data_IF_397946391124
#
_entry.id   IF_397946391124
#
_cell.length_a   1.000
_cell.length_b   1.000
_cell.length_c   1.000
_cell.angle_alpha   90.00
_cell.angle_beta   90.00
_cell.angle_gamma   90.00
#
_symmetry.space_group_name_H-M   'P 1'
#
loop_
_entity.id
_entity.type
_entity.pdbx_description
1 polymer ?
#
# COMPACT_ATOMS: atom_id res chain seq x y z
N UNK A 1 14.94 -6.17 -19.03
CA UNK A 1 13.54 -5.52 -19.43
C UNK A 1 13.85 -3.82 -20.31
N UNK A 2 13.12 -3.89 -20.81
CA UNK A 2 12.74 -2.03 -21.67
C UNK A 2 12.53 -0.76 -20.24
N UNK A 3 12.86 0.02 -20.45
CA UNK A 3 13.22 1.03 -19.70
C UNK A 3 11.17 1.81 -19.14
N UNK A 4 11.04 1.99 -20.09
CA UNK A 4 9.35 1.63 -20.52
C UNK A 4 8.47 1.04 -19.71
N UNK A 5 8.53 -0.78 -20.07
CA UNK A 5 8.14 -1.51 -18.83
C UNK A 5 8.34 -1.40 -17.38
N UNK A 6 9.63 -0.95 -17.25
CA UNK A 6 10.28 -0.75 -15.55
C UNK A 6 9.40 0.70 -15.09
N UNK A 7 8.88 1.68 -15.88
CA UNK A 7 8.51 2.83 -15.24
C UNK A 7 6.80 2.64 -15.65
N UNK A 8 6.15 1.53 -16.27
CA UNK A 8 4.58 0.95 -16.00
C UNK A 8 4.96 0.20 -14.85
N UNK A 9 5.63 -0.44 -14.42
CA UNK A 9 5.56 -1.53 -13.53
C UNK A 9 6.06 -0.63 -11.91
N UNK A 10 6.70 0.26 -12.04
CA UNK A 10 6.37 1.52 -10.97
C UNK A 10 5.53 2.62 -10.69
N UNK A 11 5.02 2.65 -12.01
CA UNK A 11 3.56 3.86 -12.10
C UNK A 11 2.24 2.56 -11.41
N UNK A 12 2.36 1.49 -11.08
CA UNK A 12 1.19 0.09 -11.70
C UNK A 12 1.32 0.40 -9.37
N UNK A 13 2.45 0.27 -9.07
CA UNK A 13 3.00 0.05 -7.67
C UNK A 13 2.79 1.43 -6.56
N UNK A 14 3.32 2.64 -7.66
CA UNK A 14 2.56 3.76 -7.05
C UNK A 14 1.07 4.10 -6.81
N UNK A 15 0.58 3.45 -8.05
CA UNK A 15 -1.17 4.03 -7.91
C UNK A 15 -1.67 3.24 -6.86
N UNK A 16 -1.18 1.74 -6.76
CA UNK A 16 -1.83 0.89 -5.71
C UNK A 16 -1.29 1.43 -4.21
N UNK A 17 -0.15 1.93 -3.84
CA UNK A 17 0.22 2.60 -2.70
C UNK A 17 -0.79 3.68 -2.36
N UNK A 18 -1.27 4.75 -3.44
CA UNK A 18 -1.95 5.94 -3.50
C UNK A 18 -3.57 5.86 -2.76
N UNK A 19 -3.83 4.42 -3.53
CA UNK A 19 -5.27 4.10 -3.14
C UNK A 19 -4.86 3.55 -1.78
N UNK A 20 -4.23 2.81 -0.92
CA UNK A 20 -4.10 2.53 -0.06
C UNK A 20 -3.75 3.17 1.32
N UNK A 21 -3.31 4.77 0.93
CA UNK A 21 -3.02 5.99 1.65
C UNK A 21 -3.89 6.51 1.81
N UNK A 22 -5.01 6.46 0.44
CA UNK A 22 -6.48 7.12 1.15
C UNK A 22 -7.49 6.31 1.73
N UNK A 23 -7.35 4.88 1.82
CA UNK A 23 -8.03 4.36 2.37
C UNK A 23 -7.85 4.44 4.06
N UNK A 24 -6.53 4.19 4.36
CA UNK A 24 -6.32 4.47 5.48
C UNK A 24 -6.51 5.61 6.41
N UNK A 25 -6.33 6.71 5.37
CA UNK A 25 -6.44 8.25 5.95
C UNK A 25 -8.04 8.37 6.21
N UNK A 26 -8.88 8.03 5.16
CA UNK A 26 -10.29 7.77 5.58
C UNK A 26 -11.26 7.18 6.87
N UNK A 27 -9.92 6.04 6.83
CA UNK A 27 -10.28 5.08 8.16
C UNK A 27 -9.72 5.86 9.84
N UNK A 28 -8.73 6.73 9.55
CA UNK A 28 -8.12 7.36 10.78
C UNK A 28 -8.87 8.79 11.10
N UNK A 29 -9.43 8.90 10.01
CA UNK A 29 -10.82 10.53 9.96
C UNK A 29 -12.06 10.00 10.93
N UNK A 30 -12.69 8.43 10.22
CA UNK A 30 -13.32 7.73 10.92
C UNK A 30 -13.28 7.47 12.04
N UNK A 31 -12.25 7.09 12.55
CA UNK A 31 -12.17 6.15 13.79
C UNK A 31 -11.59 7.61 15.10
N UNK A 32 -12.71 7.53 16.00
CA UNK A 32 -12.31 8.46 16.66
C UNK A 32 -11.73 7.43 18.39
N UNK A 33 -10.36 7.53 18.26
CA UNK A 33 -9.02 7.19 19.09
C UNK A 33 -9.04 5.80 19.75
N UNK A 34 -9.17 4.98 18.62
CA UNK A 34 -8.67 3.53 18.91
C UNK A 34 -7.76 3.13 18.60
N UNK A 35 -6.63 1.82 19.06
CA UNK A 35 -5.26 1.34 18.36
C UNK A 35 -5.22 1.00 17.26
N UNK A 36 -5.92 1.05 16.29
CA UNK A 36 -6.27 1.21 14.93
C UNK A 36 -5.99 2.38 14.33
N UNK A 37 -6.42 3.49 14.77
CA UNK A 37 -5.40 4.79 14.33
C UNK A 37 -4.33 4.97 14.25
N UNK A 38 -4.04 5.18 15.78
CA UNK A 38 -2.52 4.70 16.02
C UNK A 38 -1.60 4.31 15.15
N UNK A 39 -2.12 3.30 15.22
CA UNK A 39 -1.28 1.88 14.06
C UNK A 39 -1.33 2.57 12.51
N UNK A 40 -2.62 2.55 11.81
CA UNK A 40 -2.55 2.85 10.74
C UNK A 40 -1.79 4.62 10.41
N UNK A 41 -1.76 5.25 11.67
CA UNK A 41 -0.87 6.58 11.39
C UNK A 41 0.16 6.53 10.91
N UNK A 42 0.81 5.64 11.96
CA UNK A 42 2.75 4.99 11.69
C UNK A 42 2.53 4.34 10.32
N UNK A 43 1.37 3.39 9.89
CA UNK A 43 1.62 2.92 8.62
C UNK A 43 1.53 3.94 6.98
N UNK A 44 0.73 4.36 7.62
CA UNK A 44 0.94 5.87 6.61
C UNK A 44 2.47 6.73 6.56
N UNK A 45 2.89 6.88 7.66
CA UNK A 45 4.11 7.47 7.07
C UNK A 45 5.02 6.48 6.68
N UNK A 46 5.62 5.27 6.39
CA UNK A 46 5.92 4.39 6.51
C UNK A 46 6.04 4.01 4.81
N UNK A 47 5.15 4.04 3.98
CA UNK A 47 4.07 4.22 2.93
C UNK A 47 4.26 5.00 1.83
N UNK A 48 4.34 6.28 2.57
CA UNK A 48 4.75 7.67 2.16
C UNK A 48 6.14 7.79 2.09
N UNK A 49 6.99 7.30 2.66
CA UNK A 49 8.58 7.32 2.44
C UNK A 49 8.62 6.22 0.97
N UNK A 50 7.91 4.90 0.79
CA UNK A 50 8.26 3.82 0.24
C UNK A 50 7.39 4.76 -1.28
N UNK A 51 6.61 5.64 -1.09
CA UNK A 51 5.91 6.20 -2.44
C UNK A 51 7.36 7.17 -3.12
N UNK A 52 8.10 8.24 -2.21
CA UNK A 52 8.57 9.40 -2.51
C UNK A 52 10.04 7.99 -2.93
N UNK A 53 10.35 6.90 -2.38
CA UNK A 53 11.69 6.32 -3.36
C UNK A 53 11.01 6.08 -4.95
N UNK A 54 9.58 5.74 -4.90
CA UNK A 54 9.67 4.95 -6.29
C UNK A 54 9.20 6.30 -7.00
N UNK A 55 8.75 7.74 -6.67
CA UNK A 55 8.49 8.54 -7.50
C UNK A 55 10.49 9.38 -7.89
N UNK A 56 10.80 9.07 -6.94
CA UNK A 56 12.33 9.20 -7.07
C UNK A 56 13.30 8.28 -8.21
N UNK A 57 12.75 7.15 -8.12
CA UNK A 57 12.95 5.99 -9.37
C UNK A 57 12.56 6.30 -10.54
N UNK A 58 11.09 6.69 -10.58
CA UNK A 58 10.29 7.33 -12.32
C UNK A 58 11.34 8.28 -12.76
N UNK A 59 11.30 9.23 -11.93
CA UNK A 59 12.51 10.29 -12.40
C UNK A 59 13.76 10.16 -12.70
N UNK A 60 14.28 9.09 -12.22
CA UNK A 60 15.51 8.54 -12.76
C UNK A 60 15.49 8.06 -14.03
N UNK A 61 14.39 7.36 -14.40
CA UNK A 61 14.09 6.78 -14.91
C UNK A 61 13.73 7.49 -16.60
N UNK A 62 13.32 8.86 -16.50
CA UNK A 62 12.83 9.83 -17.09
C UNK A 62 11.25 9.98 -17.64
N UNK A 63 10.30 8.60 -16.55
CA UNK A 63 9.48 8.49 -16.37
C UNK A 63 8.51 8.87 -15.90
N UNK A 64 7.70 9.85 -16.98
CA UNK A 64 6.26 10.73 -15.91
C UNK A 64 5.27 9.74 -14.91
N UNK A 65 5.81 10.44 -13.92
CA UNK A 65 4.16 9.70 -12.95
C UNK A 65 2.98 9.66 -13.89
N UNK A 66 2.11 8.77 -14.04
CA UNK A 66 1.25 8.93 -14.90
C UNK A 66 -0.17 8.29 -13.85
N UNK A 67 -0.63 9.57 -13.75
CA UNK A 67 -1.75 9.82 -12.65
C UNK A 67 -3.37 9.32 -13.01
N UNK A 68 -3.14 8.53 -14.97
CA UNK A 68 -4.50 8.52 -15.26
C UNK A 68 -5.64 7.74 -14.73
N UNK A 69 -4.78 6.52 -13.91
CA UNK A 69 -6.03 5.88 -12.90
C UNK A 69 -6.19 5.69 -11.58
N UNK A 70 -5.64 6.77 -10.88
CA UNK A 70 -5.87 7.21 -9.36
C UNK A 70 -7.19 6.52 -8.77
N UNK A 71 -7.12 5.07 -8.61
CA UNK A 71 -8.39 5.01 -7.79
C UNK A 71 -9.84 4.47 -7.95
N UNK A 72 -10.53 5.14 -9.00
CA UNK A 72 -11.34 5.50 -9.37
C UNK A 72 -12.22 4.23 -9.33
N UNK A 73 -11.70 3.15 -10.14
CA UNK A 73 -12.49 1.86 -10.19
C UNK A 73 -13.12 0.87 -8.85
N UNK A 74 -12.30 1.22 -7.71
CA UNK A 74 -12.57 0.54 -6.31
C UNK A 74 -13.53 1.71 -5.70
N UNK A 75 -12.89 3.04 -5.77
CA UNK A 75 -13.62 3.71 -4.54
C UNK A 75 -14.93 3.89 -4.91
N UNK A 76 -15.17 3.65 -5.80
CA UNK A 76 -16.63 4.03 -6.53
C UNK A 76 -17.65 2.44 -6.19
N UNK A 77 -16.86 0.97 -5.87
CA UNK A 77 -17.76 0.09 -4.98
C UNK A 77 -17.52 -0.36 -3.70
N UNK A 78 -16.67 0.45 -3.25
CA UNK A 78 -16.42 0.28 -1.53
C UNK A 78 -16.64 1.68 -0.82
N UNK A 79 -17.05 2.89 -1.71
CA UNK A 79 -17.50 4.09 -1.04
C UNK A 79 -18.82 3.70 -0.99
N UNK A 80 -19.85 2.93 -1.51
CA UNK A 80 -21.77 2.63 -1.31
C UNK A 80 -21.63 1.34 0.27
N UNK A 81 -20.43 0.79 0.47
CA UNK A 81 -19.86 0.04 1.27
C UNK A 81 -20.07 0.18 2.69
N UNK A 82 -19.01 1.86 2.70
CA UNK A 82 -18.60 2.05 4.19
C UNK A 82 -19.63 3.17 4.72
N UNK A 83 -21.11 3.19 4.04
CA UNK A 83 -22.14 4.07 4.33
C UNK A 83 -23.39 3.08 4.99
N UNK A 84 -23.65 3.13 5.62
CA UNK A 84 -24.72 2.57 7.23
C UNK A 84 -24.98 1.63 7.60
N UNK A 85 -24.80 1.52 8.68
CA UNK A 85 -25.93 1.33 10.07
C UNK A 85 -25.65 -0.52 10.37
N UNK A 86 -24.91 -0.23 11.89
CA UNK A 86 -24.96 -1.38 12.78
C UNK A 86 -23.33 -2.29 12.90
N UNK A 87 -23.41 -2.30 14.12
CA UNK A 87 -22.02 -2.47 14.43
C UNK A 87 -21.00 -4.06 13.65
N UNK A 88 -21.91 -4.81 12.78
CA UNK A 88 -21.50 -5.65 12.31
C UNK A 88 -20.94 -5.38 10.64
N UNK A 89 -21.46 -4.37 9.87
CA UNK A 89 -21.04 -3.12 9.14
C UNK A 89 -19.77 -2.99 9.29
N UNK A 90 -19.37 -2.50 10.47
CA UNK A 90 -18.15 -1.42 10.83
C UNK A 90 -16.93 -2.80 10.82
N UNK A 91 -17.33 -3.91 11.90
CA UNK A 91 -16.27 -5.10 11.73
C UNK A 91 -15.97 -5.64 10.52
N UNK A 92 -16.85 -5.77 9.50
CA UNK A 92 -16.53 -6.60 8.15
C UNK A 92 -16.05 -5.29 7.40
N UNK A 93 -15.85 -4.01 7.94
CA UNK A 93 -15.65 -2.88 6.76
C UNK A 93 -13.78 -2.78 7.39
N UNK A 94 -13.53 -2.77 8.32
CA UNK A 94 -11.84 -3.31 9.38
C UNK A 94 -11.43 -4.26 8.68
N UNK A 95 -12.04 -5.51 8.53
CA UNK A 95 -11.73 -6.85 8.34
C UNK A 95 -11.14 -6.41 6.81
N UNK A 96 -11.80 -6.59 5.66
CA UNK A 96 -12.01 -6.00 4.45
C UNK A 96 -10.46 -4.88 4.19
N UNK A 97 -10.61 -3.87 4.63
CA UNK A 97 -9.43 -2.97 4.88
C UNK A 97 -7.74 -3.61 4.95
N UNK A 98 -8.21 -4.16 6.42
CA UNK A 98 -6.70 -4.50 6.67
C UNK A 98 -6.72 -5.93 5.42
N UNK A 99 -7.38 -6.81 5.13
CA UNK A 99 -6.91 -8.13 4.09
C UNK A 99 -6.94 -6.82 2.56
N UNK A 100 -6.97 -6.21 2.46
CA UNK A 100 -6.66 -4.99 1.07
C UNK A 100 -5.15 -4.59 1.86
N UNK A 101 -4.61 -4.04 2.89
CA UNK A 101 -3.63 -3.59 2.77
C UNK A 101 -2.70 -4.44 3.01
N UNK A 102 -2.85 -6.25 3.78
CA UNK A 102 -1.84 -7.27 3.56
C UNK A 102 -1.47 -7.59 2.47
N UNK A 103 -2.80 -7.43 1.40
CA UNK A 103 -2.02 -7.85 -0.22
C UNK A 103 -0.77 -7.23 -0.77
N UNK A 104 -1.94 -5.39 -0.53
CA UNK A 104 -0.93 -4.12 -0.88
C UNK A 104 0.79 -4.59 -0.83
N UNK A 105 0.74 -4.99 0.79
CA UNK A 105 2.24 -4.38 1.41
C UNK A 105 2.80 -5.79 0.54
N UNK A 106 2.07 -7.48 0.67
CA UNK A 106 2.84 -8.61 -0.43
C UNK A 106 3.44 -7.77 -1.31
N UNK A 107 2.23 -7.35 -2.09
CA UNK A 107 2.50 -6.53 -3.53
C UNK A 107 4.18 -5.98 -3.55
N UNK A 108 4.02 -4.41 -2.51
CA UNK A 108 5.28 -3.39 -2.22
C UNK A 108 6.84 -4.73 -2.25
N UNK A 109 6.65 -5.87 -1.38
CA UNK A 109 7.30 -6.99 -1.04
C UNK A 109 7.74 -7.49 -2.38
N UNK A 110 7.40 -7.70 -3.30
CA UNK A 110 7.44 -8.43 -4.73
C UNK A 110 8.51 -7.88 -5.64
N UNK A 111 7.70 -6.15 -5.13
CA UNK A 111 8.10 -5.07 -5.78
C UNK A 111 9.81 -5.26 -5.58
N UNK A 112 9.83 -5.12 -4.54
CA UNK A 112 11.36 -4.74 -3.79
C UNK A 112 12.22 -6.21 -4.30
N UNK A 113 11.92 -6.77 -4.09
CA UNK A 113 12.69 -8.52 -4.70
C UNK A 113 12.41 -8.30 -6.04
N UNK A 114 11.67 -7.92 -7.21
CA UNK A 114 12.01 -8.28 -7.96
C UNK A 114 12.74 -7.23 -9.04
N UNK A 115 12.70 -5.66 -7.82
CA UNK A 115 13.84 -4.37 -8.23
C UNK A 115 15.61 -5.18 -7.89
N UNK A 116 15.54 -5.42 -6.73
CA UNK A 116 16.74 -5.85 -6.20
C UNK A 116 17.57 -7.38 -7.47
N UNK A 117 16.16 -8.20 -7.89
CA UNK A 117 17.10 -8.94 -8.72
C UNK A 117 17.34 -8.35 -10.02
N UNK A 118 16.55 -7.27 -10.54
CA UNK A 118 17.06 -6.83 -11.90
C UNK A 118 18.11 -5.50 -11.64
N UNK A 119 18.16 -5.32 -10.44
CA UNK A 119 19.61 -4.01 -10.06
C UNK A 119 20.81 -4.20 -10.87
N UNK A 120 21.49 -5.19 -11.38
CA UNK A 120 22.82 -5.38 -12.13
C UNK A 120 22.88 -5.03 -13.15
N UNK A 121 21.34 -4.47 -13.81
CA UNK A 121 21.21 -4.35 -15.39
C UNK A 121 20.73 -2.98 -15.63
N UNK A 122 20.13 -2.36 -14.57
CA UNK A 122 19.28 -1.08 -14.39
C UNK A 122 19.92 0.15 -13.41
N UNK A 123 20.73 0.57 -13.96
CA UNK A 123 21.97 1.56 -13.28
C UNK A 123 21.11 2.78 -12.52
N UNK A 124 19.75 3.00 -12.93
CA UNK A 124 18.71 3.68 -12.06
C UNK A 124 18.41 3.19 -10.88
N UNK A 125 18.36 1.55 -10.61
CA UNK A 125 17.98 1.13 -9.43
C UNK A 125 19.70 1.06 -8.46
N UNK A 126 20.14 1.39 -8.96
CA UNK A 126 21.32 1.45 -7.62
C UNK A 126 21.31 2.07 -6.54
N UNK A 127 21.90 1.89 -5.03
CA UNK A 127 22.18 2.73 -4.65
C UNK A 127 20.95 2.40 -3.06
N UNK A 128 19.99 1.38 -3.81
CA UNK A 128 18.77 1.63 -2.96
C UNK A 128 19.06 0.34 -2.04
N UNK A 129 18.78 0.51 -0.51
CA UNK A 129 18.84 -0.74 0.30
C UNK A 129 17.63 -1.59 0.70
N UNK A 130 17.83 -2.88 -0.93
CA UNK A 130 16.65 -3.43 -0.53
C UNK A 130 16.64 -4.13 0.42
N UNK A 131 17.30 -4.79 1.32
CA UNK A 131 17.44 -5.86 2.27
C UNK A 131 16.40 -5.30 3.38
N UNK A 132 17.01 -3.77 3.82
CA UNK A 132 15.96 -3.17 4.52
C UNK A 132 14.66 -3.23 4.46
N UNK A 133 14.47 -2.25 3.03
CA UNK A 133 13.11 -2.22 2.25
C UNK A 133 12.31 -3.66 2.16
N UNK A 134 12.97 -5.24 2.18
CA UNK A 134 12.46 -6.46 2.06
C UNK A 134 11.77 -6.37 3.65
N UNK A 135 13.14 -6.31 4.01
CA UNK A 135 12.74 -6.12 5.96
C UNK A 135 11.43 -5.84 6.66
N UNK A 136 11.50 -4.10 6.02
CA UNK A 136 10.08 -3.48 6.30
C UNK A 136 8.42 -3.58 5.64
N UNK A 137 8.83 -3.79 4.74
CA UNK A 137 7.99 -4.65 3.97
C UNK A 137 7.08 -6.11 4.83
N UNK A 138 7.46 -6.97 5.51
CA UNK A 138 7.55 -7.73 6.12
C UNK A 138 6.91 -7.37 7.47
N UNK A 139 8.30 -6.67 8.14
CA UNK A 139 7.26 -6.53 9.30
C UNK A 139 5.71 -5.65 9.23
N UNK A 140 5.94 -4.93 8.27
CA UNK A 140 4.31 -4.11 7.73
C UNK A 140 3.34 -5.47 7.86
N UNK A 141 3.38 -6.39 7.10
CA UNK A 141 2.26 -7.22 6.21
C UNK A 141 2.43 -8.19 7.73
N UNK A 142 3.31 -8.16 8.50
CA UNK A 142 2.96 -9.68 9.64
C UNK A 142 2.09 -8.37 10.51
N UNK A 143 2.20 -7.25 11.18
CA UNK A 143 1.63 -6.41 11.68
C UNK A 143 0.29 -5.99 11.51
N UNK A 144 -0.04 -5.70 10.21
CA UNK A 144 -1.42 -5.80 9.28
C UNK A 144 -2.48 -7.17 9.34
N UNK A 145 -1.38 -8.05 9.12
CA UNK A 145 -1.92 -9.88 8.75
C UNK A 145 -2.42 -9.84 10.29
N UNK A 146 -1.54 -9.85 11.62
CA UNK A 146 -1.74 -10.12 12.81
C UNK A 146 -3.25 -9.40 13.48
N UNK A 147 -3.62 -7.66 13.20
CA UNK A 147 -4.60 -7.43 12.88
C UNK A 147 -6.12 -7.58 12.22
N UNK A 148 -5.75 -8.35 11.13
CA UNK A 148 -6.50 -8.91 10.19
C UNK A 148 -6.95 -9.92 10.71
N UNK A 149 -6.22 -10.97 10.95
CA UNK A 149 -7.04 -12.18 11.83
C UNK A 149 -7.84 -12.10 12.89
N UNK A 150 -7.46 -10.71 13.73
CA UNK A 150 -8.27 -10.17 15.21
C UNK A 150 -9.81 -9.78 14.61
N UNK A 151 -9.49 -9.32 13.18
CA UNK A 151 -10.53 -8.49 13.21
C UNK A 151 -11.77 -9.51 12.18
N UNK A 152 -11.61 -10.48 12.31
CA UNK A 152 -12.03 -11.62 11.54
C UNK A 152 -13.43 -12.38 13.19
N UNK A 153 -12.27 -11.93 14.31
CA UNK A 153 -13.11 -12.59 15.49
C UNK A 153 -14.39 -11.08 15.50
N UNK A 154 -14.47 -10.02 14.93
CA UNK A 154 -15.31 -9.33 15.41
C UNK A 154 -16.07 -9.25 14.06
N UNK A 155 -15.77 -9.77 12.92
CA UNK A 155 -16.97 -9.40 11.93
C UNK A 155 -17.67 -10.80 11.49
N UNK A 156 -17.55 -12.11 12.33
CA UNK A 156 -17.93 -13.11 12.37
C UNK A 156 -18.74 -13.62 13.48
#
# INVERSE_FOLDING_TARGET
MSKKALGTYLNDHLAGSIMAMEMMERTIEEDRGTPLRAFLSSLVNEVKADQDLLRGLLEKLDAKENPIKKAGAWLAEKAGRLKMGDTGEVALGRLELLETLSLGIYGKLKLWLALERVAPRHPELAGLDYKNLQSSARGQHDQVEARRVEAALEAF
#
